data_IF_365259820534
#
_entry.id   IF_365259820534
#
_cell.length_a   1.000
_cell.length_b   1.000
_cell.length_c   1.000
_cell.angle_alpha   90.00
_cell.angle_beta   90.00
_cell.angle_gamma   90.00
#
_symmetry.space_group_name_H-M   'P 1'
#
loop_
_entity.id
_entity.type
_entity.pdbx_description
1 polymer ?
#
# COMPACT_ATOMS: atom_id res chain seq x y z
N UNK A 1 -15.99 -11.90 15.94
CA UNK A 1 -16.16 -13.11 15.63
C UNK A 1 -14.64 -13.87 14.91
N UNK A 2 -14.19 -14.81 14.66
CA UNK A 2 -12.97 -14.89 13.76
C UNK A 2 -12.72 -14.25 12.40
N UNK A 3 -13.71 -13.77 11.73
CA UNK A 3 -13.57 -13.60 10.24
C UNK A 3 -13.42 -11.87 10.72
N UNK A 4 -13.94 -11.60 11.50
CA UNK A 4 -13.79 -9.57 12.03
C UNK A 4 -12.54 -9.79 12.41
N UNK A 5 -11.41 -10.72 13.29
CA UNK A 5 -10.33 -10.68 13.61
C UNK A 5 -9.26 -10.54 12.17
N UNK A 6 -9.79 -11.92 11.36
CA UNK A 6 -9.19 -11.37 10.03
C UNK A 6 -9.29 -10.27 9.44
N UNK A 7 -10.44 -10.19 9.00
CA UNK A 7 -10.93 -8.25 8.11
C UNK A 7 -9.73 -7.08 8.92
N UNK A 8 -10.27 -7.07 10.40
CA UNK A 8 -9.00 -5.97 10.78
C UNK A 8 -7.64 -6.05 10.89
N UNK A 9 -6.85 -7.67 10.90
CA UNK A 9 -5.47 -7.49 10.27
C UNK A 9 -4.52 -7.18 8.49
N UNK A 10 -5.91 -7.69 7.89
CA UNK A 10 -5.84 -7.48 6.44
C UNK A 10 -6.23 -5.76 6.11
N UNK A 11 -6.97 -4.99 6.53
CA UNK A 11 -7.10 -3.76 6.73
C UNK A 11 -5.55 -2.92 7.13
N UNK A 12 -5.19 -3.76 8.28
CA UNK A 12 -3.96 -3.12 8.94
C UNK A 12 -2.45 -3.31 7.74
N UNK A 13 -3.09 -4.33 7.40
CA UNK A 13 -1.20 -4.99 6.49
C UNK A 13 -1.64 -3.94 5.08
N UNK A 14 -2.81 -4.12 4.49
CA UNK A 14 -2.88 -3.61 3.30
C UNK A 14 -2.36 -1.78 3.79
N UNK A 15 -2.57 -0.78 4.90
CA UNK A 15 -2.17 -0.10 5.14
C UNK A 15 -1.22 0.40 5.39
N UNK A 16 -0.84 -0.54 6.17
CA UNK A 16 0.87 -0.32 6.06
C UNK A 16 2.03 -0.59 4.96
N UNK A 17 1.47 -1.38 3.97
CA UNK A 17 1.98 -1.67 2.69
C UNK A 17 2.00 -0.14 2.00
N UNK A 18 0.88 0.38 1.94
CA UNK A 18 0.93 1.78 1.64
C UNK A 18 2.18 2.75 1.84
N UNK A 19 2.17 2.68 3.19
CA UNK A 19 3.70 3.53 4.52
C UNK A 19 5.00 2.79 3.56
N UNK A 20 4.67 1.77 3.97
CA UNK A 20 6.00 0.74 3.29
C UNK A 20 6.33 1.64 1.63
N UNK A 21 5.49 1.64 1.07
CA UNK A 21 6.03 1.64 -0.79
C UNK A 21 6.07 3.69 -0.51
N UNK A 22 5.08 4.28 0.13
CA UNK A 22 5.98 6.12 0.34
C UNK A 22 7.13 5.97 1.22
N UNK A 23 7.61 5.44 2.02
CA UNK A 23 8.99 5.59 2.67
C UNK A 23 10.40 5.01 1.54
N UNK A 24 9.81 4.03 0.43
CA UNK A 24 10.37 3.63 -0.42
C UNK A 24 10.61 5.26 -1.63
N UNK A 25 9.46 5.31 -1.77
CA UNK A 25 9.90 6.27 -3.05
C UNK A 25 10.14 7.61 -2.42
N UNK A 26 10.52 7.71 -0.57
CA UNK A 26 10.70 9.49 -0.57
C UNK A 26 12.58 8.90 -0.34
N UNK A 27 12.52 7.44 -0.18
CA UNK A 27 14.32 7.52 -0.30
C UNK A 27 15.40 7.11 -1.54
N UNK A 28 14.27 6.60 -2.44
CA UNK A 28 14.66 7.09 -3.69
C UNK A 28 14.49 8.51 -4.26
N UNK A 29 13.62 8.80 -4.30
CA UNK A 29 14.04 10.78 -4.56
C UNK A 29 15.05 11.34 -3.82
N UNK A 30 15.14 10.93 -2.21
CA UNK A 30 16.70 11.64 -1.51
C UNK A 30 17.54 11.33 -2.15
N UNK A 31 17.96 9.99 -2.77
CA UNK A 31 18.86 9.29 -3.37
C UNK A 31 18.88 10.05 -4.87
N UNK A 32 18.40 10.28 -5.57
CA UNK A 32 18.64 11.25 -6.70
C UNK A 32 18.36 10.14 -7.66
N UNK A 33 17.31 8.77 -7.32
CA UNK A 33 16.75 7.69 -8.17
C UNK A 33 15.76 7.86 -8.82
N UNK A 34 15.60 7.08 -10.24
CA UNK A 34 13.97 7.24 -11.13
C UNK A 34 12.93 6.65 -10.07
N UNK A 35 11.68 7.17 -9.96
CA UNK A 35 11.04 7.06 -8.96
C UNK A 35 9.47 6.53 -9.81
N UNK A 36 9.74 6.69 -11.23
CA UNK A 36 8.26 6.36 -12.35
C UNK A 36 7.49 5.40 -11.70
N UNK A 37 8.74 4.34 -12.24
CA UNK A 37 7.91 2.69 -12.17
C UNK A 37 7.34 2.75 -10.59
N UNK A 38 8.11 2.91 -9.54
CA UNK A 38 8.00 2.72 -8.35
C UNK A 38 5.96 3.50 -7.90
N UNK A 39 6.27 4.84 -8.59
CA UNK A 39 4.81 5.78 -8.87
C UNK A 39 3.77 5.42 -9.09
N UNK A 40 3.89 4.04 -10.20
CA UNK A 40 3.09 3.64 -10.88
C UNK A 40 2.48 2.20 -10.14
N UNK A 41 3.50 1.70 -9.75
CA UNK A 41 2.91 0.44 -8.22
C UNK A 41 2.77 1.16 -7.41
N UNK A 42 2.77 2.35 -6.94
CA UNK A 42 1.89 2.54 -5.57
C UNK A 42 0.92 2.45 -5.72
N UNK A 43 0.63 3.46 -7.07
CA UNK A 43 -1.01 3.91 -7.21
C UNK A 43 -1.74 2.68 -7.78
N UNK A 44 -1.43 1.36 -8.31
CA UNK A 44 -2.06 0.65 -9.07
C UNK A 44 -2.19 -0.50 -7.68
N UNK A 45 -1.34 -0.49 -6.10
CA UNK A 45 -1.66 -1.11 -5.05
C UNK A 45 -2.83 -0.12 -4.11
N UNK A 46 -2.74 0.82 -4.21
CA UNK A 46 -3.87 1.77 -3.89
C UNK A 46 -5.04 1.31 -4.36
N UNK A 47 -4.99 1.48 -5.77
CA UNK A 47 -6.75 1.41 -5.92
C UNK A 47 -6.87 -0.38 -5.78
N UNK A 48 -5.61 -1.47 -6.00
CA UNK A 48 -6.16 -2.56 -5.24
C UNK A 48 -6.49 -2.36 -3.77
N UNK A 49 -6.18 -1.78 -3.41
CA UNK A 49 -6.59 -1.70 -1.63
C UNK A 49 -7.79 -1.32 -1.26
N UNK A 50 -8.04 -0.01 -2.61
CA UNK A 50 -9.82 0.22 -2.63
C UNK A 50 -10.61 -0.66 -2.97
N UNK A 51 -10.37 -1.69 -3.69
CA UNK A 51 -11.52 -2.34 -4.27
C UNK A 51 -11.61 -3.20 -2.91
N UNK A 52 -10.16 -4.12 -2.63
CA UNK A 52 -10.40 -5.03 -1.66
C UNK A 52 -11.22 -4.51 -0.47
N UNK A 53 -11.33 -3.47 -0.21
CA UNK A 53 -12.23 -2.45 0.71
C UNK A 53 -13.69 -2.29 0.88
N UNK A 54 -13.95 -2.33 -0.47
CA UNK A 54 -15.51 -2.55 -0.93
C UNK A 54 -15.66 -3.34 -0.96
N UNK A 55 -14.96 -4.79 -0.63
CA UNK A 55 -15.69 -6.12 -1.02
C UNK A 55 -15.47 -6.70 0.15
N UNK A 56 -14.84 -6.01 1.41
CA UNK A 56 -14.99 -6.44 3.27
C UNK A 56 -16.22 -5.83 3.66
#
# INVERSE_FOLDING_TARGET
MEREKLIKKLLHTLHHTEEHFEAILNQLKELGLETKDYEELYNKLKELNEKVKKEL
#
